data_IF_606468104892
#
_entry.id   IF_606468104892
#
_cell.length_a   1.000
_cell.length_b   1.000
_cell.length_c   1.000
_cell.angle_alpha   90.00
_cell.angle_beta   90.00
_cell.angle_gamma   90.00
#
_symmetry.space_group_name_H-M   'P 1'
#
loop_
_entity.id
_entity.type
_entity.pdbx_description
1 polymer ?
#
# COMPACT_ATOMS: atom_id res chain seq x y z
N UNK A 1 0.26 12.59 3.57
CA UNK A 1 0.47 11.32 2.58
C UNK A 1 1.71 11.62 2.49
N UNK A 2 2.75 10.41 3.05
CA UNK A 2 4.28 10.99 2.54
C UNK A 2 4.59 10.23 1.26
N UNK A 3 4.48 9.03 0.72
CA UNK A 3 4.86 8.62 -0.37
C UNK A 3 3.41 8.12 -0.81
N UNK A 4 3.56 7.76 -2.25
CA UNK A 4 2.52 7.11 -3.37
C UNK A 4 3.23 6.88 -4.24
N UNK A 5 3.37 5.16 -4.58
CA UNK A 5 3.70 4.36 -5.15
C UNK A 5 2.79 3.45 -6.07
N UNK A 6 2.61 3.78 -7.60
CA UNK A 6 1.58 3.46 -8.57
C UNK A 6 2.23 2.39 -9.09
N UNK A 7 2.05 0.23 -8.93
CA UNK A 7 2.95 -0.28 -9.16
C UNK A 7 2.23 -0.58 -10.85
N UNK A 8 1.03 -0.46 -10.86
CA UNK A 8 0.27 -0.66 -11.69
C UNK A 8 -0.06 -2.00 -12.01
N UNK A 9 -0.59 -2.62 -13.15
CA UNK A 9 -0.90 -3.97 -13.48
C UNK A 9 0.49 -4.98 -13.21
N UNK A 10 -0.27 -6.25 -12.10
CA UNK A 10 0.21 -7.39 -11.73
C UNK A 10 0.02 -8.42 -11.73
N UNK A 11 0.56 -9.73 -12.08
CA UNK A 11 0.26 -11.12 -12.05
C UNK A 11 -0.13 -11.20 -11.36
N UNK A 12 -0.72 -11.98 -10.17
CA UNK A 12 -1.05 -12.86 -9.07
C UNK A 12 -0.53 -13.72 -9.03
N UNK A 13 0.06 -14.27 -7.88
CA UNK A 13 0.63 -15.46 -8.23
C UNK A 13 -0.35 -16.54 -7.82
N UNK A 14 -1.53 -16.37 -7.05
CA UNK A 14 -2.63 -16.99 -7.46
C UNK A 14 -4.19 -16.52 -7.78
N UNK A 15 -4.70 -17.08 -8.18
CA UNK A 15 -6.07 -16.48 -8.49
C UNK A 15 -7.36 -15.97 -7.27
N UNK A 16 -7.55 -14.83 -7.54
CA UNK A 16 -8.10 -14.09 -6.00
C UNK A 16 -9.46 -13.35 -7.10
N UNK A 17 -10.77 -14.15 -6.52
CA UNK A 17 -12.56 -14.12 -6.81
C UNK A 17 -12.31 -14.28 -8.35
N UNK A 18 -11.54 -14.95 -8.40
CA UNK A 18 -11.50 -15.71 -9.89
C UNK A 18 -10.90 -14.90 -11.26
N UNK A 19 -10.33 -13.78 -10.36
CA UNK A 19 -8.85 -12.67 -11.19
C UNK A 19 -7.43 -13.43 -11.17
N UNK A 20 -6.80 -13.41 -11.99
CA UNK A 20 -5.08 -13.56 -12.28
C UNK A 20 -4.45 -12.63 -12.29
N UNK A 21 -4.87 -11.10 -12.26
CA UNK A 21 -4.01 -10.28 -11.82
C UNK A 21 -4.73 -9.36 -11.60
N UNK A 22 -4.09 -7.70 -11.14
CA UNK A 22 -4.61 -6.95 -10.38
C UNK A 22 -3.98 -5.28 -10.25
N UNK A 23 -4.32 -4.62 -10.22
CA UNK A 23 -3.11 -3.06 -9.95
C UNK A 23 -3.26 -3.13 -8.20
N UNK A 24 -1.78 -2.84 -8.02
CA UNK A 24 -1.13 -2.43 -6.80
C UNK A 24 -1.33 -1.21 -6.74
N UNK A 25 -1.16 -0.79 -5.35
CA UNK A 25 -1.38 0.39 -4.64
C UNK A 25 -0.25 0.93 -3.80
N UNK A 26 0.46 1.21 -3.23
CA UNK A 26 1.56 1.30 -2.11
C UNK A 26 1.21 2.67 -1.75
N UNK A 27 0.89 2.77 -0.44
CA UNK A 27 0.40 4.33 0.12
C UNK A 27 1.18 4.60 1.47
N UNK A 28 2.72 5.23 1.84
CA UNK A 28 3.00 5.91 2.98
C UNK A 28 2.14 7.45 3.38
N UNK A 29 1.81 6.96 4.72
CA UNK A 29 0.85 7.91 5.10
C UNK A 29 1.01 8.22 6.84
N UNK A 30 0.97 9.11 7.36
CA UNK A 30 1.00 9.49 8.62
C UNK A 30 -0.32 10.11 9.19
N UNK A 31 -1.52 9.27 10.06
CA UNK A 31 -2.07 10.07 10.35
C UNK A 31 -2.49 9.49 12.10
N UNK A 32 -3.57 9.72 12.87
CA UNK A 32 -4.01 9.36 14.35
C UNK A 32 -4.48 7.96 14.19
N UNK A 33 -3.90 7.16 14.75
CA UNK A 33 -4.54 5.41 14.76
C UNK A 33 -5.57 5.40 14.74
N UNK A 34 -6.92 6.13 15.91
CA UNK A 34 -7.92 6.16 15.95
C UNK A 34 -8.72 5.95 14.22
N UNK A 35 -7.78 6.71 13.28
CA UNK A 35 -8.44 7.03 11.71
C UNK A 35 -8.31 5.28 10.97
N UNK A 36 -7.59 4.34 11.44
CA UNK A 36 -7.41 3.69 10.64
C UNK A 36 -8.60 2.42 10.57
N UNK A 37 -9.34 2.11 11.84
CA UNK A 37 -10.32 1.37 11.52
C UNK A 37 -11.49 1.97 11.10
N UNK A 38 -11.65 2.95 10.81
CA UNK A 38 -13.21 3.20 10.01
C UNK A 38 -12.95 3.42 8.55
N UNK A 39 -11.49 3.53 8.48
CA UNK A 39 -10.47 3.50 6.73
C UNK A 39 -10.55 2.17 6.22
N UNK A 40 -9.90 1.35 7.31
CA UNK A 40 -10.48 -0.41 6.47
C UNK A 40 -11.40 -1.30 6.99
N UNK A 41 -12.94 -0.22 7.34
CA UNK A 41 -14.59 -0.69 7.30
C UNK A 41 -14.71 -0.24 6.15
N UNK A 42 -14.55 1.07 5.66
CA UNK A 42 -14.47 1.77 3.91
C UNK A 42 -13.71 0.32 3.25
N UNK A 43 -12.82 0.04 3.21
CA UNK A 43 -11.99 -0.72 2.01
C UNK A 43 -12.58 -2.17 2.27
N UNK A 44 -13.42 -2.51 3.24
CA UNK A 44 -13.92 -3.55 2.86
C UNK A 44 -15.51 -3.75 2.30
N UNK A 45 -16.27 -2.36 2.41
CA UNK A 45 -16.84 -2.01 2.12
C UNK A 45 -17.06 -1.53 0.61
N UNK A 46 -16.12 -0.95 0.17
CA UNK A 46 -15.86 -0.64 -1.81
C UNK A 46 -15.28 -1.98 -2.38
N UNK A 47 -16.58 -2.34 -3.26
CA UNK A 47 -16.41 -3.53 -4.00
C UNK A 47 -14.82 -4.26 -5.04
N UNK A 48 -14.12 -2.46 -5.45
CA UNK A 48 -13.18 -2.39 -5.54
C UNK A 48 -11.59 -3.10 -5.43
N UNK A 49 -11.60 -2.69 -4.15
CA UNK A 49 -10.87 -3.24 -3.21
C UNK A 49 -10.80 -4.86 -3.17
N UNK A 50 -9.94 -5.57 -4.01
CA UNK A 50 -10.25 -7.37 -3.55
C UNK A 50 -9.04 -7.55 -2.46
N UNK A 51 -8.33 -6.81 -2.01
CA UNK A 51 -7.42 -6.99 -0.62
C UNK A 51 -6.36 -5.53 -0.34
N UNK A 52 -6.64 -5.55 0.98
CA UNK A 52 -5.59 -4.60 1.45
C UNK A 52 -4.58 -4.92 2.69
N UNK A 53 -3.61 -4.16 2.82
CA UNK A 53 -3.03 -4.85 4.16
C UNK A 53 -2.28 -3.30 4.45
N UNK A 54 -2.73 -3.46 5.92
CA UNK A 54 -2.32 -1.99 6.80
C UNK A 54 -1.43 -2.41 7.56
N UNK A 55 0.17 -1.97 7.34
CA UNK A 55 0.55 -2.03 8.73
C UNK A 55 1.59 -0.99 8.95
N UNK A 56 1.60 -0.71 10.50
CA UNK A 56 2.28 0.25 11.25
C UNK A 56 4.03 0.01 10.54
N UNK A 57 4.69 1.01 10.44
CA UNK A 57 6.60 0.99 10.89
C UNK A 57 6.86 1.40 11.90
N UNK A 58 8.07 0.77 12.23
CA UNK A 58 8.88 1.41 13.18
C UNK A 58 9.93 2.07 13.08
N UNK A 59 10.66 2.63 13.95
CA UNK A 59 11.75 3.25 13.73
C UNK A 59 12.67 3.01 12.68
N UNK A 60 13.04 1.44 12.30
CA UNK A 60 14.08 0.95 11.75
C UNK A 60 12.91 1.01 9.78
N UNK A 61 12.11 0.84 9.99
CA UNK A 61 11.12 0.63 8.66
C UNK A 61 11.38 2.21 7.96
N UNK A 62 10.45 3.18 9.19
CA UNK A 62 11.07 4.71 8.34
C UNK A 62 11.85 5.23 7.97
N UNK A 63 13.05 4.90 8.35
CA UNK A 63 14.48 5.34 7.94
C UNK A 63 14.91 4.20 6.71
N UNK A 64 14.29 2.94 6.69
CA UNK A 64 14.70 2.28 5.47
C UNK A 64 13.78 2.60 4.23
N UNK A 65 12.51 2.95 4.67
CA UNK A 65 11.57 3.57 3.62
C UNK A 65 12.09 4.65 2.73
N UNK A 66 12.91 5.88 3.77
CA UNK A 66 13.09 7.01 3.12
C UNK A 66 14.49 6.95 2.39
N UNK A 67 15.55 5.84 3.25
CA UNK A 67 16.72 5.08 1.71
C UNK A 67 16.36 4.99 0.40
N UNK A 68 15.30 4.01 0.70
CA UNK A 68 14.51 3.28 -0.86
C UNK A 68 14.09 4.40 -1.45
N UNK A 69 13.36 5.53 -1.24
CA UNK A 69 12.78 6.45 -1.79
C UNK A 69 13.51 7.62 -2.62
N UNK A 70 14.61 7.52 -2.13
CA UNK A 70 15.82 8.74 -2.19
C UNK A 70 16.67 7.37 -3.51
N UNK A 71 16.84 6.32 -2.97
CA UNK A 71 17.80 5.11 -4.41
C UNK A 71 16.33 5.52 -5.78
N UNK A 72 15.31 5.61 -5.55
CA UNK A 72 13.74 5.32 -6.86
C UNK A 72 14.28 6.81 -7.05
N UNK A 73 14.32 7.31 -6.79
CA UNK A 73 14.19 8.79 -7.21
C UNK A 73 15.62 9.19 -8.41
N UNK A 74 17.13 8.78 -7.50
CA UNK A 74 18.73 8.95 -8.11
C UNK A 74 18.62 7.77 -9.30
N UNK A 75 17.48 7.12 -10.06
CA UNK A 75 17.33 6.15 -10.91
C UNK A 75 16.30 6.22 -11.71
N UNK A 76 15.46 7.60 -11.81
CA UNK A 76 14.73 8.08 -12.45
C UNK A 76 15.27 9.20 -12.98
#
# INVERSE_FOLDING_TARGET
>A
MISKEDWGLKKLAYPIQNKKSGFYHLFEYQVAGEVIEPLEVEFRRDERFMRYLTVTLDKHAVAWAERRREKLKAKA
#
